data_IF_481564666986
#
_entry.id   IF_481564666986
#
_cell.length_a   1.000
_cell.length_b   1.000
_cell.length_c   1.000
_cell.angle_alpha   90.00
_cell.angle_beta   90.00
_cell.angle_gamma   90.00
#
_symmetry.space_group_name_H-M   'P 1'
#
loop_
_entity.id
_entity.type
_entity.pdbx_description
1 polymer ?
#
# COMPACT_ATOMS: atom_id res chain seq x y z
N UNK A 1 -42.04 -14.98 -11.93
CA UNK A 1 -41.88 -12.96 -12.17
C UNK A 1 -40.85 -13.21 -12.95
N UNK A 2 -41.15 -12.03 -14.03
CA UNK A 2 -40.00 -11.54 -14.63
C UNK A 2 -39.68 -10.25 -14.29
N UNK A 3 -38.04 -10.69 -14.26
CA UNK A 3 -37.32 -9.13 -13.87
C UNK A 3 -36.26 -8.51 -14.52
N UNK A 4 -35.98 -7.64 -14.80
CA UNK A 4 -34.74 -7.24 -15.93
C UNK A 4 -33.80 -6.36 -14.99
N UNK A 5 -32.24 -7.92 -14.68
CA UNK A 5 -31.51 -7.14 -13.97
C UNK A 5 -30.43 -6.26 -14.54
N UNK A 6 -30.22 -5.45 -13.34
CA UNK A 6 -28.91 -4.19 -13.68
C UNK A 6 -28.07 -4.60 -12.38
N UNK A 7 -26.93 -3.94 -13.17
CA UNK A 7 -25.83 -4.18 -11.84
C UNK A 7 -24.88 -2.34 -12.25
N UNK A 8 -24.77 -1.55 -11.14
CA UNK A 8 -23.98 -0.35 -12.00
C UNK A 8 -22.86 -0.15 -10.47
N UNK A 9 -21.80 0.44 -11.38
CA UNK A 9 -20.79 0.57 -10.60
C UNK A 9 -20.29 1.84 -10.97
N UNK A 10 -19.76 2.79 -10.06
CA UNK A 10 -19.63 4.17 -10.72
C UNK A 10 -18.14 4.41 -10.94
N UNK A 11 -17.72 5.03 -12.07
CA UNK A 11 -15.97 4.55 -12.07
C UNK A 11 -15.80 6.09 -12.33
N UNK A 12 -14.44 6.15 -11.40
CA UNK A 12 -13.77 7.36 -11.49
C UNK A 12 -11.89 6.80 -11.86
N UNK A 13 -12.04 7.31 -12.84
CA UNK A 13 -10.89 7.31 -14.03
C UNK A 13 -9.55 8.09 -13.49
N UNK A 14 -9.11 8.09 -12.03
CA UNK A 14 -8.13 9.06 -11.71
C UNK A 14 -7.17 8.01 -10.95
N UNK A 15 -6.03 8.73 -10.44
CA UNK A 15 -5.34 8.23 -9.69
C UNK A 15 -5.40 8.13 -8.03
N UNK A 16 -4.65 7.52 -7.20
CA UNK A 16 -4.76 8.51 -5.49
C UNK A 16 -4.18 9.66 -5.48
N UNK A 17 -3.36 9.97 -6.14
CA UNK A 17 -3.10 11.07 -6.11
C UNK A 17 -3.85 12.69 -5.94
N UNK A 18 -4.71 12.16 -7.25
CA UNK A 18 -5.72 13.24 -7.51
C UNK A 18 -7.19 13.03 -6.78
N UNK A 19 -7.06 12.76 -5.30
CA UNK A 19 -7.93 12.35 -4.51
C UNK A 19 -8.34 13.92 -4.38
N UNK A 20 -7.92 14.78 -4.52
CA UNK A 20 -8.27 16.18 -4.48
C UNK A 20 -9.36 17.03 -5.34
N UNK A 21 -9.12 16.46 -6.57
CA UNK A 21 -9.94 16.98 -7.72
C UNK A 21 -11.09 15.99 -7.48
N UNK A 22 -11.68 17.57 -8.39
CA UNK A 22 -13.89 17.00 -8.53
C UNK A 22 -13.84 16.05 -9.14
N UNK A 23 -14.41 15.46 -9.27
CA UNK A 23 -14.94 14.39 -10.17
C UNK A 23 -15.44 14.44 -11.37
N UNK A 24 -16.20 15.97 -11.02
CA UNK A 24 -16.68 16.63 -12.80
C UNK A 24 -15.88 16.91 -13.39
N UNK A 25 -14.06 17.69 -12.89
CA UNK A 25 -13.24 18.02 -13.62
C UNK A 25 -12.37 16.68 -14.52
N UNK A 26 -12.32 15.47 -13.64
CA UNK A 26 -11.42 14.31 -14.27
C UNK A 26 -12.52 13.90 -14.74
N UNK A 27 -13.73 13.89 -15.07
CA UNK A 27 -14.80 13.53 -15.91
C UNK A 27 -14.06 13.81 -17.13
N UNK A 28 -14.06 14.83 -17.64
CA UNK A 28 -13.80 15.67 -19.05
C UNK A 28 -12.58 15.17 -19.24
N UNK A 29 -11.86 14.28 -19.17
CA UNK A 29 -10.95 12.97 -19.30
C UNK A 29 -11.37 11.75 -19.57
N UNK A 30 -12.34 11.40 -19.24
CA UNK A 30 -12.82 10.21 -19.86
C UNK A 30 -12.73 9.89 -21.24
N UNK A 31 -12.45 8.97 -21.37
CA UNK A 31 -13.10 8.20 -22.69
C UNK A 31 -13.56 7.19 -22.32
N UNK A 32 -14.70 6.65 -22.75
CA UNK A 32 -15.51 5.47 -22.12
C UNK A 32 -15.83 4.87 -23.28
N UNK A 33 -16.23 3.30 -23.60
CA UNK A 33 -15.96 2.31 -23.77
C UNK A 33 -16.71 1.45 -23.59
N UNK A 34 -18.08 0.53 -24.49
CA UNK A 34 -19.35 0.14 -24.42
C UNK A 34 -18.48 -1.43 -24.94
N UNK A 35 -17.74 -2.32 -24.29
CA UNK A 35 -17.56 -3.92 -25.17
C UNK A 35 -18.49 -4.55 -25.20
N UNK A 36 -17.94 -5.90 -25.59
CA UNK A 36 -19.03 -7.03 -25.42
C UNK A 36 -19.76 -7.28 -23.56
N UNK A 37 -19.05 -6.99 -23.11
CA UNK A 37 -19.04 -7.83 -21.58
C UNK A 37 -19.40 -6.80 -20.05
N UNK A 38 -19.16 -5.65 -20.86
CA UNK A 38 -19.27 -4.34 -20.04
C UNK A 38 -18.60 -3.06 -20.61
N UNK A 39 -18.06 -2.11 -19.49
CA UNK A 39 -17.67 -0.80 -19.93
C UNK A 39 -16.39 -0.38 -19.38
N UNK A 40 -15.90 0.03 -20.43
CA UNK A 40 -13.93 0.57 -20.60
C UNK A 40 -13.72 2.29 -20.34
N UNK A 41 -13.40 2.43 -19.14
CA UNK A 41 -13.30 4.13 -19.21
C UNK A 41 -11.46 4.15 -19.02
N UNK A 42 -10.97 5.00 -19.84
CA UNK A 42 -9.55 5.36 -20.20
C UNK A 42 -9.35 6.66 -19.68
N UNK A 43 -8.73 7.62 -18.93
CA UNK A 43 -8.61 8.59 -18.95
C UNK A 43 -7.48 8.94 -19.87
N UNK A 44 -7.45 10.10 -20.83
CA UNK A 44 -6.43 10.90 -20.98
C UNK A 44 -4.84 11.36 -20.25
N UNK A 45 -5.28 11.87 -19.48
CA UNK A 45 -4.08 12.13 -18.34
C UNK A 45 -4.63 12.08 -16.84
N UNK A 46 -3.07 11.69 -15.93
CA UNK A 46 -3.67 11.98 -14.82
C UNK A 46 -2.62 13.02 -14.45
N UNK A 47 -3.59 13.87 -13.11
CA UNK A 47 -2.68 14.56 -12.58
C UNK A 47 -2.04 14.28 -10.95
N UNK A 48 -0.91 14.39 -10.71
CA UNK A 48 -0.28 14.48 -9.80
C UNK A 48 0.90 15.54 -9.09
N UNK A 49 1.63 15.79 -8.07
CA UNK A 49 2.51 16.89 -7.97
C UNK A 49 3.25 16.67 -8.41
N UNK A 50 3.68 15.59 -9.44
CA UNK A 50 4.55 16.17 -10.72
C UNK A 50 3.89 17.00 -11.76
N UNK A 51 3.04 17.09 -11.65
CA UNK A 51 2.02 18.04 -13.34
C UNK A 51 1.21 16.64 -13.78
N UNK A 52 1.01 17.41 -14.99
CA UNK A 52 0.24 16.54 -15.99
C UNK A 52 0.92 15.52 -16.15
N UNK A 53 0.66 13.74 -16.28
CA UNK A 53 0.74 12.93 -17.11
C UNK A 53 -0.11 12.21 -17.75
N UNK A 54 0.67 11.36 -19.13
CA UNK A 54 -0.08 10.61 -19.82
C UNK A 54 -0.91 9.47 -19.10
N UNK A 55 -2.19 9.17 -18.80
CA UNK A 55 -2.56 8.04 -18.34
C UNK A 55 -3.06 6.94 -19.21
N UNK A 56 -2.27 5.61 -18.66
CA UNK A 56 -2.37 4.49 -19.64
C UNK A 56 -2.96 3.70 -18.63
N UNK A 57 -3.97 3.96 -17.54
CA UNK A 57 -4.44 2.99 -16.72
C UNK A 57 -5.92 2.75 -17.46
N UNK A 58 -6.58 1.30 -17.92
CA UNK A 58 -7.83 1.21 -17.96
C UNK A 58 -9.12 0.97 -16.70
N UNK A 59 -10.24 1.81 -16.71
CA UNK A 59 -10.74 1.10 -15.51
C UNK A 59 -11.54 0.02 -15.98
N UNK A 60 -12.07 -0.57 -15.75
CA UNK A 60 -13.71 -1.55 -16.27
C UNK A 60 -14.40 -2.38 -15.42
N UNK A 61 -15.77 -2.38 -15.95
CA UNK A 61 -16.88 -3.26 -15.13
C UNK A 61 -17.55 -4.16 -15.78
N UNK A 62 -17.22 -5.07 -15.72
CA UNK A 62 -17.76 -6.28 -16.94
C UNK A 62 -18.82 -7.08 -15.93
N UNK A 63 -19.88 -7.60 -16.56
CA UNK A 63 -20.88 -8.63 -16.42
C UNK A 63 -20.91 -9.55 -16.73
N UNK A 64 -21.71 -10.71 -16.54
CA UNK A 64 -21.79 -11.89 -16.81
C UNK A 64 -23.31 -13.11 -16.08
N UNK A 65 -23.78 -13.42 -16.80
CA UNK A 65 -24.55 -14.31 -16.44
C UNK A 65 -23.74 -15.88 -15.62
N UNK A 66 -24.48 -16.01 -14.90
CA UNK A 66 -23.92 -17.78 -13.82
C UNK A 66 -22.90 -18.05 -15.16
N UNK A 67 -23.64 -18.48 -16.49
CA UNK A 67 -23.21 -19.27 -17.35
C UNK A 67 -22.27 -18.66 -17.98
N UNK A 68 -21.83 -17.90 -18.26
CA UNK A 68 -20.86 -17.13 -18.72
C UNK A 68 -21.39 -16.22 -20.34
N UNK A 69 -23.04 -15.91 -19.91
CA UNK A 69 -23.69 -15.26 -21.29
C UNK A 69 -23.33 -13.56 -20.77
N UNK A 70 -23.16 -13.11 -22.03
CA UNK A 70 -23.21 -11.51 -22.40
C UNK A 70 -24.00 -10.66 -21.70
N UNK A 71 -24.19 -9.54 -21.01
CA UNK A 71 -25.19 -8.16 -21.12
C UNK A 71 -25.95 -7.96 -22.16
N UNK A 72 -27.29 -7.97 -21.91
CA UNK A 72 -27.35 -7.14 -22.90
C UNK A 72 -27.43 -5.97 -23.75
N UNK A 73 -27.12 -4.71 -22.83
CA UNK A 73 -26.94 -3.32 -22.94
C UNK A 73 -26.43 -2.86 -21.44
N UNK A 74 -25.94 -1.68 -22.08
CA UNK A 74 -25.00 -0.77 -20.98
C UNK A 74 -25.81 0.68 -20.66
N UNK A 75 -25.30 0.90 -19.20
CA UNK A 75 -25.50 2.44 -19.25
C UNK A 75 -24.13 3.12 -18.66
N UNK A 76 -23.36 3.38 -19.57
CA UNK A 76 -21.84 3.86 -19.80
C UNK A 76 -21.50 5.57 -19.01
N UNK A 77 -22.59 5.81 -18.46
CA UNK A 77 -22.30 7.59 -17.78
C UNK A 77 -23.44 7.36 -16.86
N UNK A 78 -23.02 8.35 -15.76
CA UNK A 78 -23.89 8.74 -14.59
C UNK A 78 -25.42 9.48 -15.33
N UNK A 79 -25.69 10.14 -15.85
CA UNK A 79 -26.64 11.13 -16.95
C UNK A 79 -27.11 10.18 -17.68
N UNK A 80 -27.02 9.06 -17.76
CA UNK A 80 -27.68 7.93 -18.72
C UNK A 80 -28.21 7.06 -17.83
N UNK A 81 -27.94 6.44 -16.85
CA UNK A 81 -28.21 5.84 -15.83
C UNK A 81 -29.50 6.74 -15.15
N UNK A 82 -28.94 7.82 -14.00
CA UNK A 82 -29.75 8.15 -13.16
C UNK A 82 -31.32 9.02 -13.93
N UNK A 83 -30.34 9.40 -14.56
CA UNK A 83 -31.48 10.52 -15.81
C UNK A 83 -31.60 11.52 -14.92
N UNK A 84 -32.24 13.02 -15.66
CA UNK A 84 -32.47 14.12 -14.94
C UNK A 84 -33.09 14.33 -14.17
N UNK A 85 -32.89 14.90 -13.05
CA UNK A 85 -33.39 14.76 -11.47
C UNK A 85 -33.26 13.98 -10.74
N UNK A 86 -32.78 12.34 -11.39
CA UNK A 86 -32.79 11.70 -10.96
C UNK A 86 -31.58 11.30 -9.90
N UNK A 87 -31.74 9.82 -8.71
CA UNK A 87 -30.66 9.36 -8.18
C UNK A 87 -30.15 8.24 -8.08
N UNK A 88 -29.25 7.99 -7.82
CA UNK A 88 -28.81 6.40 -7.55
C UNK A 88 -29.66 5.42 -6.69
N UNK A 89 -30.35 6.37 -5.96
CA UNK A 89 -31.57 5.07 -5.28
C UNK A 89 -33.00 5.23 -6.01
N UNK A 90 -32.86 6.44 -6.89
CA UNK A 90 -34.59 5.87 -7.79
C UNK A 90 -33.72 6.49 -9.40
N UNK A 91 -33.07 5.69 -9.90
CA UNK A 91 -32.25 5.78 -11.32
C UNK A 91 -33.60 5.78 -12.58
N UNK A 92 -33.43 6.58 -13.00
CA UNK A 92 -34.86 6.89 -14.14
C UNK A 92 -34.73 5.48 -15.24
N UNK A 93 -33.17 4.84 -15.73
CA UNK A 93 -32.93 3.58 -16.43
C UNK A 93 -33.91 2.37 -16.05
N UNK A 94 -33.43 2.45 -14.52
CA UNK A 94 -34.36 1.02 -14.04
C UNK A 94 -35.49 1.70 -13.82
N UNK A 95 -36.43 2.49 -13.34
CA UNK A 95 -37.45 3.00 -13.16
C UNK A 95 -38.79 2.88 -14.60
N UNK A 96 -37.95 3.13 -15.79
CA UNK A 96 -38.66 3.67 -17.10
C UNK A 96 -37.71 2.28 -18.00
N UNK A 97 -37.48 1.37 -17.40
CA UNK A 97 -36.77 0.17 -18.63
C UNK A 97 -36.26 0.60 -19.21
N UNK A 98 -35.41 1.84 -19.46
CA UNK A 98 -34.58 1.87 -21.29
C UNK A 98 -33.51 0.87 -21.41
N UNK A 99 -33.47 0.69 -22.63
CA UNK A 99 -32.79 -0.69 -23.32
C UNK A 99 -31.22 -0.05 -23.01
N UNK A 100 -30.63 1.39 -22.61
CA UNK A 100 -29.30 1.20 -22.68
C UNK A 100 -28.80 0.77 -23.84
N UNK A 101 -27.42 1.34 -23.89
CA UNK A 101 -26.14 1.52 -25.33
C UNK A 101 -25.90 -0.19 -25.44
N UNK A 102 -25.71 -0.23 -27.01
CA UNK A 102 -25.24 -1.91 -27.37
C UNK A 102 -23.77 -1.53 -27.29
N UNK A 103 -22.81 -2.74 -26.82
CA UNK A 103 -21.67 -2.74 -27.22
C UNK A 103 -21.12 -2.08 -28.85
N UNK A 104 -20.08 -1.47 -28.23
CA UNK A 104 -19.33 -1.09 -29.39
C UNK A 104 -19.90 0.85 -29.53
N UNK A 105 -20.56 1.11 -28.34
CA UNK A 105 -20.70 2.84 -28.25
C UNK A 105 -19.20 3.27 -27.14
N UNK A 106 -19.53 4.90 -27.73
CA UNK A 106 -18.34 5.71 -27.03
C UNK A 106 -18.66 6.80 -26.55
N UNK A 107 -18.27 7.06 -25.46
CA UNK A 107 -18.85 8.38 -24.85
C UNK A 107 -17.65 8.65 -24.68
N UNK A 108 -17.55 10.32 -24.28
CA UNK A 108 -16.24 11.07 -23.80
C UNK A 108 -16.44 12.33 -22.61
N UNK A 109 -15.51 12.75 -22.20
CA UNK A 109 -16.04 13.63 -21.48
C UNK A 109 -16.99 13.72 -20.04
N UNK A 110 -17.46 12.47 -20.12
CA UNK A 110 -18.81 12.34 -18.96
C UNK A 110 -18.56 11.55 -17.46
N UNK A 111 -19.13 11.32 -16.67
CA UNK A 111 -18.99 10.94 -15.57
C UNK A 111 -19.36 9.28 -15.85
N UNK A 112 -18.27 8.51 -15.68
CA UNK A 112 -18.49 7.12 -16.34
C UNK A 112 -19.17 6.12 -15.44
N UNK A 113 -20.14 5.47 -15.77
CA UNK A 113 -20.72 4.46 -15.24
C UNK A 113 -20.29 2.55 -15.83
N UNK A 114 -20.18 1.99 -14.55
CA UNK A 114 -20.11 0.98 -15.20
C UNK A 114 -21.66 -0.20 -14.97
N UNK A 115 -22.64 0.69 -15.75
CA UNK A 115 -24.22 0.32 -15.71
C UNK A 115 -24.02 -1.43 -16.71
N UNK A 116 -24.62 -2.46 -16.48
CA UNK A 116 -24.68 -3.34 -17.08
C UNK A 116 -25.74 -3.83 -17.01
N UNK A 117 -27.31 -3.91 -18.17
CA UNK A 117 -27.95 -4.26 -17.62
C UNK A 117 -28.48 -6.18 -18.71
N UNK A 118 -28.63 -6.56 -18.07
CA UNK A 118 -28.56 -8.53 -17.90
C UNK A 118 -30.04 -8.65 -18.76
N UNK A 119 -30.04 -9.72 -19.89
CA UNK A 119 -31.47 -10.24 -20.52
C UNK A 119 -32.46 -10.24 -19.43
N UNK A 120 -33.89 -10.37 -19.53
CA UNK A 120 -34.79 -10.87 -18.82
C UNK A 120 -35.03 -12.18 -18.09
N UNK A 121 -35.05 -12.32 -17.35
CA UNK A 121 -35.07 -13.82 -16.61
C UNK A 121 -36.36 -13.83 -16.10
N UNK A 122 -36.92 -15.09 -16.35
CA UNK A 122 -38.10 -15.55 -15.56
C UNK A 122 -37.81 -16.43 -14.61
N UNK A 123 -38.12 -16.01 -13.50
CA UNK A 123 -38.28 -16.95 -12.19
C UNK A 123 -39.16 -18.03 -11.74
N UNK A 124 -39.59 -18.95 -11.47
CA UNK A 124 -40.16 -19.33 -10.85
C UNK A 124 -40.25 -19.47 -9.52
N UNK A 125 -41.34 -19.74 -8.63
CA UNK A 125 -40.80 -20.04 -7.20
C UNK A 125 -39.61 -20.62 -6.64
N UNK A 126 -38.61 -20.19 -6.16
CA UNK A 126 -37.80 -20.72 -4.82
C UNK A 126 -36.60 -21.07 -6.14
N UNK A 127 -36.73 -20.50 -7.70
CA UNK A 127 -35.66 -20.38 -8.39
C UNK A 127 -34.51 -19.04 -8.40
N UNK A 128 -33.42 -19.44 -8.51
CA UNK A 128 -32.61 -18.12 -8.71
C UNK A 128 -31.61 -17.96 -9.81
N UNK A 129 -31.35 -17.01 -10.03
CA UNK A 129 -30.72 -16.79 -11.28
C UNK A 129 -28.98 -15.93 -10.67
N UNK A 130 -28.31 -16.58 -10.73
CA UNK A 130 -26.38 -15.47 -10.86
C UNK A 130 -26.08 -14.83 -11.68
N UNK A 131 -25.49 -13.63 -11.35
CA UNK A 131 -24.72 -12.89 -11.85
C UNK A 131 -23.16 -12.35 -11.60
N UNK A 132 -22.57 -12.54 -11.96
CA UNK A 132 -21.08 -12.12 -12.14
C UNK A 132 -20.96 -10.77 -12.10
N UNK A 133 -20.25 -9.74 -11.67
CA UNK A 133 -19.65 -8.52 -11.72
C UNK A 133 -18.43 -8.49 -11.24
N UNK A 134 -17.16 -7.68 -12.24
CA UNK A 134 -15.80 -7.61 -12.11
C UNK A 134 -15.32 -6.25 -12.43
N UNK A 135 -14.95 -5.51 -11.20
CA UNK A 135 -14.79 -4.93 -11.38
C UNK A 135 -12.95 -4.66 -11.22
N UNK A 136 -12.32 -3.38 -11.68
CA UNK A 136 -10.74 -3.73 -12.46
C UNK A 136 -10.11 -2.31 -12.62
N UNK A 137 -8.80 -2.52 -12.57
CA UNK A 137 -8.31 -1.60 -13.37
C UNK A 137 -6.70 -2.50 -13.97
N UNK A 138 -5.94 -1.97 -14.77
CA UNK A 138 -5.19 -2.37 -15.29
C UNK A 138 -3.93 -1.33 -16.03
N UNK A 139 -3.16 -1.19 -16.53
CA UNK A 139 -2.07 -0.86 -17.49
C UNK A 139 -2.20 -1.15 -18.61
N UNK A 140 -2.05 -2.70 -18.85
CA UNK A 140 -2.15 -3.90 -19.58
C UNK A 140 -3.90 -3.95 -20.32
N UNK A 141 -4.14 -3.10 -21.31
CA UNK A 141 -5.60 -3.41 -21.41
C UNK A 141 -5.61 -4.82 -21.99
N UNK A 142 -4.56 -5.78 -22.95
CA UNK A 142 -4.69 -7.44 -22.92
C UNK A 142 -4.62 -8.11 -22.17
N UNK A 143 -4.71 -7.62 -20.73
CA UNK A 143 -4.22 -8.69 -19.54
C UNK A 143 -5.95 -8.44 -19.16
N UNK A 144 -6.91 -8.00 -19.94
CA UNK A 144 -8.38 -7.93 -18.71
C UNK A 144 -8.91 -9.03 -19.45
N UNK A 145 -8.37 -9.31 -20.86
CA UNK A 145 -9.13 -11.10 -21.86
C UNK A 145 -8.74 -12.13 -20.50
N UNK A 146 -7.30 -12.34 -19.99
CA UNK A 146 -6.94 -13.27 -19.29
C UNK A 146 -7.23 -12.66 -17.71
N UNK A 147 -7.52 -11.84 -17.08
CA UNK A 147 -7.98 -11.77 -16.18
C UNK A 147 -9.46 -12.49 -15.82
N UNK A 148 -10.69 -11.77 -16.73
CA UNK A 148 -11.53 -12.18 -17.12
C UNK A 148 -12.03 -13.05 -17.17
N UNK A 149 -11.29 -13.93 -18.07
CA UNK A 149 -11.69 -15.41 -18.13
C UNK A 149 -11.35 -17.07 -17.26
N UNK A 150 -11.11 -15.90 -15.58
CA UNK A 150 -10.78 -16.85 -14.83
C UNK A 150 -12.33 -16.36 -13.73
N UNK A 151 -12.49 -16.22 -14.13
CA UNK A 151 -13.96 -15.29 -13.30
C UNK A 151 -15.44 -15.22 -14.07
N UNK A 152 -15.26 -16.10 -14.98
CA UNK A 152 -16.43 -15.61 -15.91
C UNK A 152 -17.61 -16.91 -15.74
N UNK A 153 -17.82 -17.74 -14.77
CA UNK A 153 -18.83 -18.47 -14.57
C UNK A 153 -18.70 -19.09 -12.99
N UNK A 154 -19.77 -18.90 -12.13
CA UNK A 154 -20.13 -19.07 -10.82
C UNK A 154 -18.87 -20.25 -10.03
N UNK A 155 -18.35 -21.54 -11.12
CA UNK A 155 -17.70 -22.42 -10.66
C UNK A 155 -16.22 -22.16 -10.59
N UNK A 156 -16.12 -21.24 -11.23
CA UNK A 156 -14.82 -20.31 -11.44
C UNK A 156 -14.63 -19.46 -10.47
N UNK A 157 -15.37 -18.44 -10.03
CA UNK A 157 -15.81 -17.91 -9.00
C UNK A 157 -15.28 -18.08 -7.42
N UNK A 158 -16.28 -19.56 -7.35
CA UNK A 158 -15.94 -20.65 -6.29
C UNK A 158 -14.60 -21.05 -6.18
N UNK A 159 -14.35 -21.76 -7.56
CA UNK A 159 -12.71 -22.45 -6.93
C UNK A 159 -11.72 -21.31 -7.07
N UNK A 160 -12.00 -19.88 -7.39
CA UNK A 160 -10.94 -19.02 -6.82
C UNK A 160 -10.81 -18.45 -5.26
N UNK A 161 -11.94 -18.51 -5.08
CA UNK A 161 -12.29 -17.91 -3.51
C UNK A 161 -12.18 -19.37 -2.81
N UNK A 162 -11.93 -20.67 -3.31
CA UNK A 162 -10.77 -21.13 -2.10
C UNK A 162 -9.92 -21.65 -2.13
N UNK A 163 -9.06 -21.40 -3.81
CA UNK A 163 -7.84 -20.69 -3.52
C UNK A 163 -7.77 -19.65 -2.83
N UNK A 164 -8.25 -18.51 -2.63
CA UNK A 164 -8.14 -17.24 -1.76
C UNK A 164 -7.91 -17.70 -0.45
N UNK A 165 -8.91 -18.49 0.33
CA UNK A 165 -8.87 -18.80 1.58
C UNK A 165 -8.01 -19.79 2.27
N UNK A 166 -7.20 -20.91 0.73
CA UNK A 166 -6.32 -21.46 1.02
C UNK A 166 -5.15 -20.54 1.35
N UNK A 167 -4.57 -19.50 0.68
CA UNK A 167 -4.03 -18.82 0.71
C UNK A 167 -3.81 -18.30 2.05
N UNK A 168 -4.83 -17.35 2.49
CA UNK A 168 -4.77 -16.84 3.14
C UNK A 168 -4.31 -17.58 4.98
N UNK A 169 -5.23 -18.45 4.73
CA UNK A 169 -4.77 -19.94 5.82
C UNK A 169 -3.16 -20.26 6.15
N UNK A 170 -2.54 -20.04 4.91
CA UNK A 170 -1.03 -20.51 4.71
C UNK A 170 -0.01 -19.86 5.18
N UNK A 171 -1.09 -17.92 5.13
CA UNK A 171 -0.05 -17.28 5.41
C UNK A 171 -0.42 -16.31 6.81
N UNK A 172 -1.35 -16.70 7.30
CA UNK A 172 -1.77 -16.36 8.44
C UNK A 172 -2.34 -18.14 9.43
N UNK A 173 -0.93 -18.07 9.71
CA UNK A 173 -1.25 -19.78 9.97
C UNK A 173 -0.86 -19.97 11.60
N UNK A 174 -1.70 -19.24 12.38
CA UNK A 174 -1.73 -18.82 13.52
C UNK A 174 -2.98 -18.82 14.31
N UNK A 175 -3.62 -19.33 15.01
CA UNK A 175 -4.87 -20.17 15.45
C UNK A 175 -5.08 -19.19 17.25
N UNK A 176 -5.80 -19.07 17.59
CA UNK A 176 -6.27 -18.53 19.01
C UNK A 176 -7.57 -19.55 19.46
N UNK A 177 -7.45 -20.02 20.65
CA UNK A 177 -8.47 -20.92 21.06
C UNK A 177 -8.95 -19.97 22.80
N UNK A 178 -9.34 -19.18 22.96
CA UNK A 178 -9.31 -18.00 24.32
C UNK A 178 -10.81 -18.74 25.33
N UNK A 179 -11.60 -19.59 24.48
CA UNK A 179 -12.50 -19.94 24.90
C UNK A 179 -13.53 -18.71 24.53
N UNK A 180 -13.64 -17.84 24.21
CA UNK A 180 -14.01 -16.51 23.96
C UNK A 180 -13.88 -16.17 22.22
N UNK A 181 -15.22 -16.74 21.63
CA UNK A 181 -15.06 -16.53 19.60
C UNK A 181 -14.99 -15.25 19.38
N UNK A 182 -15.54 -14.04 20.54
CA UNK A 182 -15.42 -12.97 19.59
C UNK A 182 -13.74 -12.30 19.80
N UNK A 183 -13.27 -12.87 20.71
CA UNK A 183 -12.03 -12.49 20.94
C UNK A 183 -11.19 -13.57 19.54
N UNK A 184 -11.18 -14.46 19.36
CA UNK A 184 -10.34 -15.52 18.72
C UNK A 184 -10.56 -14.61 17.43
N UNK A 185 -12.09 -15.08 16.70
CA UNK A 185 -12.52 -13.86 15.45
C UNK A 185 -11.31 -12.36 15.48
N UNK A 186 -11.60 -11.55 16.25
CA UNK A 186 -10.52 -10.21 16.47
C UNK A 186 -9.12 -10.70 16.42
N UNK A 187 -8.60 -11.87 17.08
CA UNK A 187 -6.99 -11.96 17.11
C UNK A 187 -7.05 -12.59 15.39
N UNK A 188 -7.78 -13.15 14.23
CA UNK A 188 -7.60 -13.56 13.41
C UNK A 188 -7.24 -12.53 13.08
N UNK A 189 -7.80 -11.31 12.78
CA UNK A 189 -7.73 -10.13 12.19
C UNK A 189 -6.50 -9.26 12.47
N UNK A 190 -6.11 -9.60 13.68
CA UNK A 190 -4.82 -8.86 14.14
C UNK A 190 -3.36 -9.43 13.27
N UNK A 191 -3.52 -11.20 13.66
CA UNK A 191 -2.73 -11.47 12.89
C UNK A 191 -2.72 -11.10 11.27
N UNK A 192 -4.03 -10.90 10.81
CA UNK A 192 -4.10 -10.79 9.41
C UNK A 192 -3.45 -9.20 8.71
N UNK A 193 -3.32 -8.35 9.50
CA UNK A 193 -3.14 -6.77 9.76
C UNK A 193 -1.88 -6.63 8.97
N UNK A 194 -0.20 -7.49 9.76
CA UNK A 194 1.08 -7.35 9.26
C UNK A 194 1.33 -8.05 7.89
N UNK A 195 0.59 -9.10 7.42
CA UNK A 195 0.73 -9.57 5.97
C UNK A 195 -0.03 -8.19 4.88
N UNK A 196 -0.88 -7.77 5.08
CA UNK A 196 -1.38 -6.90 4.52
C UNK A 196 -0.26 -5.38 4.38
N UNK A 197 0.41 -5.10 5.45
CA UNK A 197 0.93 -3.79 5.39
C UNK A 197 2.12 -4.27 4.67
N UNK A 198 2.67 -5.28 4.70
CA UNK A 198 3.71 -5.83 3.76
C UNK A 198 3.42 -5.05 2.21
N UNK A 199 2.06 -6.10 1.80
CA UNK A 199 1.55 -5.47 0.20
C UNK A 199 0.97 -4.25 -0.14
N UNK A 200 0.88 -3.08 0.96
CA UNK A 200 -0.29 -1.67 0.81
C UNK A 200 1.06 -0.92 1.32
N UNK A 201 2.05 -1.11 2.20
CA UNK A 201 2.52 -0.15 2.86
C UNK A 201 2.19 -0.39 4.43
N UNK A 202 2.82 0.75 5.24
CA UNK A 202 2.67 0.97 6.92
C UNK A 202 1.26 1.30 7.38
N UNK A 203 0.42 2.12 5.86
CA UNK A 203 -0.47 3.13 6.28
C UNK A 203 -1.74 2.28 5.73
N UNK A 204 -1.90 1.60 5.15
CA UNK A 204 -3.17 1.01 3.48
C UNK A 204 -2.78 1.98 2.58
N UNK A 205 -2.30 3.46 2.46
CA UNK A 205 -2.70 3.96 2.06
C UNK A 205 -1.51 4.69 1.20
N UNK A 206 -0.43 3.91 0.43
CA UNK A 206 0.52 3.51 -0.61
C UNK A 206 0.77 5.57 -0.50
N UNK A 207 -0.01 6.09 -0.75
CA UNK A 207 0.42 7.38 -1.36
C UNK A 207 -0.41 8.41 -0.53
N UNK A 208 -0.75 8.24 0.77
CA UNK A 208 -1.48 9.41 1.89
C UNK A 208 -0.64 10.34 1.65
N UNK A 209 -1.16 11.73 1.67
CA UNK A 209 -1.00 12.79 2.53
C UNK A 209 0.21 13.23 1.35
N UNK A 210 1.27 12.62 1.07
CA UNK A 210 2.48 13.27 0.07
C UNK A 210 2.94 12.79 -1.23
N UNK A 211 2.03 11.92 -2.03
CA UNK A 211 1.88 11.00 -2.83
C UNK A 211 3.41 10.34 -3.16
N UNK A 212 3.94 10.04 -2.09
CA UNK A 212 5.02 9.56 -2.37
C UNK A 212 5.64 7.87 -1.81
N UNK A 213 4.04 7.63 -1.17
CA UNK A 213 4.06 6.09 -0.57
C UNK A 213 5.24 5.96 0.33
N UNK A 214 5.72 4.63 0.73
CA UNK A 214 6.88 3.85 1.28
C UNK A 214 6.73 3.93 2.52
N UNK A 215 7.12 3.29 3.39
CA UNK A 215 7.00 3.03 4.76
C UNK A 215 8.10 3.76 5.50
N UNK A 216 7.21 4.04 7.19
CA UNK A 216 8.74 4.61 7.58
C UNK A 216 9.53 3.95 8.46
N UNK A 217 10.91 4.18 8.57
CA UNK A 217 11.60 3.44 9.79
C UNK A 217 11.23 2.26 10.68
N UNK A 218 10.43 3.15 11.63
CA UNK A 218 9.79 2.25 12.77
C UNK A 218 8.90 1.25 12.07
N UNK A 219 7.90 1.60 11.35
CA UNK A 219 6.81 0.63 10.78
C UNK A 219 7.66 -0.63 10.18
N UNK A 220 8.99 -0.66 9.60
CA UNK A 220 9.59 -1.40 9.02
C UNK A 220 9.92 -2.22 9.86
N UNK A 221 10.39 -2.13 11.10
CA UNK A 221 11.04 -3.11 12.12
C UNK A 221 9.48 -3.98 13.09
N UNK A 222 8.70 -3.07 12.98
CA UNK A 222 7.05 -3.56 13.58
C UNK A 222 6.90 -4.51 12.80
N UNK A 223 7.02 -4.53 11.07
CA UNK A 223 6.22 -5.48 10.03
C UNK A 223 7.20 -6.76 10.46
N UNK A 224 8.06 -6.54 10.46
CA UNK A 224 9.24 -8.12 11.15
C UNK A 224 8.58 -8.19 12.67
N UNK A 225 8.39 -7.81 13.73
CA UNK A 225 7.89 -8.24 14.45
C UNK A 225 6.72 -8.97 14.41
N UNK A 226 5.79 -8.67 13.74
CA UNK A 226 4.04 -9.12 13.59
C UNK A 226 4.67 -10.41 12.85
N UNK A 227 5.76 -10.58 11.63
CA UNK A 227 5.64 -11.97 10.61
C UNK A 227 6.43 -13.16 11.88
N UNK A 228 7.22 -12.67 12.68
CA UNK A 228 8.19 -13.24 13.47
C UNK A 228 7.90 -14.64 13.91
N UNK A 229 6.26 -14.78 14.15
CA UNK A 229 5.92 -16.29 14.54
C UNK A 229 5.46 -16.72 13.24
N UNK A 230 4.69 -16.19 12.45
CA UNK A 230 4.60 -16.91 10.95
C UNK A 230 5.59 -17.14 9.82
N UNK A 231 6.75 -16.47 10.23
CA UNK A 231 6.92 -16.50 8.93
C UNK A 231 8.93 -16.07 9.08
N UNK A 232 9.42 -16.73 10.08
CA UNK A 232 10.43 -16.15 10.47
C UNK A 232 11.93 -16.23 9.24
N UNK A 233 11.77 -17.21 8.30
CA UNK A 233 12.59 -17.04 7.33
C UNK A 233 12.64 -15.96 6.58
N UNK A 234 11.23 -15.30 6.12
CA UNK A 234 11.29 -14.10 5.76
C UNK A 234 11.05 -13.07 6.58
N UNK A 235 11.18 -12.88 8.01
CA UNK A 235 11.89 -11.97 8.69
C UNK A 235 13.31 -12.10 8.45
N UNK A 236 14.30 -13.00 8.76
CA UNK A 236 15.84 -12.79 8.59
C UNK A 236 15.92 -12.02 7.01
N UNK A 237 15.33 -12.29 5.91
CA UNK A 237 15.81 -11.39 4.72
C UNK A 237 15.25 -10.05 5.13
N UNK A 238 14.21 -10.09 5.47
CA UNK A 238 14.16 -8.16 5.76
C UNK A 238 14.71 -7.62 6.80
N UNK A 239 15.07 -8.37 7.85
CA UNK A 239 16.08 -7.54 8.80
C UNK A 239 17.23 -7.08 8.24
N UNK A 240 18.27 -8.23 7.10
CA UNK A 240 19.73 -8.12 6.37
C UNK A 240 19.31 -6.86 5.71
N UNK A 241 18.08 -6.81 4.69
CA UNK A 241 17.67 -5.99 4.11
C UNK A 241 17.31 -4.51 4.73
N UNK A 242 16.67 -3.98 6.07
CA UNK A 242 16.53 -3.23 6.72
C UNK A 242 18.17 -2.35 6.88
N UNK A 243 18.60 -3.17 7.63
CA UNK A 243 20.00 -2.18 8.27
C UNK A 243 20.74 -1.65 6.80
N UNK A 244 20.60 -2.17 5.51
CA UNK A 244 21.07 -1.61 4.55
C UNK A 244 20.73 0.17 4.48
N UNK A 245 19.59 0.56 4.98
CA UNK A 245 19.38 1.71 5.23
C UNK A 245 19.78 2.83 6.42
N UNK A 246 20.87 1.87 7.00
CA UNK A 246 21.54 3.09 8.31
C UNK A 246 22.61 3.58 7.80
N UNK A 247 23.02 4.86 8.10
CA UNK A 247 23.78 5.77 7.30
C UNK A 247 25.56 5.38 8.29
N UNK A 248 26.50 5.66 7.42
CA UNK A 248 27.57 5.57 8.59
C UNK A 248 27.77 5.93 9.29
N UNK A 249 27.60 7.52 9.86
CA UNK A 249 27.47 8.66 11.40
C UNK A 249 26.26 7.46 11.66
N UNK A 250 25.07 6.81 11.79
CA UNK A 250 24.40 6.12 12.76
C UNK A 250 23.24 6.24 12.44
N UNK A 251 23.02 7.05 11.76
CA UNK A 251 21.77 8.03 11.65
C UNK A 251 20.96 6.72 10.23
N UNK A 252 19.22 6.86 9.61
CA UNK A 252 19.23 6.50 8.78
C UNK A 252 18.26 6.92 8.29
N UNK A 253 17.42 6.33 6.81
CA UNK A 253 16.71 6.65 5.84
C UNK A 253 15.79 6.72 6.39
N UNK A 254 14.82 7.42 6.63
CA UNK A 254 13.28 7.81 7.64
C UNK A 254 11.98 7.24 6.21
N UNK A 255 12.46 7.24 5.00
CA UNK A 255 11.50 7.30 3.78
C UNK A 255 12.15 6.07 2.92
N UNK A 256 11.53 4.83 2.95
CA UNK A 256 11.73 3.38 2.54
C UNK A 256 10.84 3.42 1.03
N UNK A 257 11.22 2.89 0.35
CA UNK A 257 10.83 2.76 -1.13
C UNK A 257 10.04 1.51 -1.25
N UNK A 258 9.01 1.08 -2.50
CA UNK A 258 8.39 0.07 -2.84
C UNK A 258 8.91 -1.44 -2.35
N UNK A 259 10.33 -1.49 -3.09
CA UNK A 259 11.36 -3.07 -2.80
C UNK A 259 12.11 -2.87 -1.74
N UNK A 260 11.93 -4.18 -1.35
CA UNK A 260 12.87 -4.30 0.21
C UNK A 260 14.21 -3.97 -0.05
N UNK A 261 14.74 -3.46 1.07
CA UNK A 261 16.10 -2.67 0.90
C UNK A 261 16.40 -1.27 0.10
N UNK A 262 15.01 -0.77 -0.29
CA UNK A 262 14.85 0.23 -1.25
C UNK A 262 14.74 1.05 0.18
N UNK A 263 15.72 2.50 -0.40
CA UNK A 263 15.91 3.04 0.71
C UNK A 263 15.67 4.90 -0.63
N UNK A 264 15.47 5.97 0.10
CA UNK A 264 14.75 6.89 -0.53
C UNK A 264 15.66 7.87 -0.58
N UNK A 265 15.34 8.68 1.12
CA UNK A 265 15.99 9.47 1.91
C UNK A 265 14.81 10.20 3.18
N UNK A 266 15.54 10.87 3.33
CA UNK A 266 14.56 11.61 4.53
C UNK A 266 13.59 12.68 4.41
N UNK A 267 12.69 12.65 4.99
CA UNK A 267 11.93 13.65 4.40
C UNK A 267 12.06 15.08 4.36
N UNK A 268 11.94 15.95 3.38
CA UNK A 268 12.57 17.06 3.78
C UNK A 268 14.11 17.39 3.62
N UNK A 269 14.53 16.49 2.93
CA UNK A 269 16.21 16.16 3.31
C UNK A 269 16.45 16.56 4.75
N UNK A 270 15.73 16.21 5.63
CA UNK A 270 16.05 16.24 6.90
C UNK A 270 16.14 15.00 7.77
N UNK A 271 17.67 14.98 8.17
CA UNK A 271 17.79 13.60 8.82
C UNK A 271 17.09 13.65 10.23
N UNK A 272 16.55 13.09 10.97
CA UNK A 272 16.05 12.60 12.65
C UNK A 272 16.58 11.90 12.86
N UNK A 273 17.54 12.19 14.27
CA UNK A 273 18.31 11.28 15.01
C UNK A 273 16.84 11.24 16.35
N UNK A 274 16.06 10.00 16.04
CA UNK A 274 15.06 9.50 16.83
C UNK A 274 15.44 8.72 17.38
N UNK A 275 15.15 8.39 19.41
CA UNK A 275 16.07 7.26 20.16
C UNK A 275 15.52 5.89 19.63
N UNK A 276 14.27 5.65 19.11
CA UNK A 276 13.36 4.55 18.71
C UNK A 276 13.92 4.07 17.80
N UNK A 277 14.40 4.85 16.51
CA UNK A 277 15.07 4.24 15.10
C UNK A 277 16.28 3.72 15.85
N UNK A 278 16.86 3.75 16.90
CA UNK A 278 18.36 2.69 16.71
C UNK A 278 17.41 1.47 17.98
N UNK A 279 16.52 1.25 18.69
CA UNK A 279 15.97 0.53 19.56
C UNK A 279 15.22 -0.34 18.79
N UNK A 280 14.28 -0.19 17.39
CA UNK A 280 13.41 -1.09 17.08
C UNK A 280 14.41 -1.86 15.95
N UNK A 281 15.10 -1.55 15.25
CA UNK A 281 16.30 -2.46 15.17
C UNK A 281 17.42 -3.48 15.67
N UNK A 282 17.31 -3.06 16.88
CA UNK A 282 17.82 -3.52 17.83
C UNK A 282 16.78 -4.90 18.80
N UNK A 283 16.03 -4.56 18.95
CA UNK A 283 14.94 -4.81 19.54
C UNK A 283 14.43 -6.07 18.73
N UNK A 284 14.63 -6.08 17.36
CA UNK A 284 13.57 -6.82 16.82
C UNK A 284 14.57 -8.10 16.05
N UNK A 285 15.90 -7.36 16.31
CA UNK A 285 16.64 -8.41 15.74
C UNK A 285 17.62 -9.60 17.09
N UNK A 286 17.15 -8.98 18.36
CA UNK A 286 17.23 -9.56 19.27
C UNK A 286 16.32 -10.83 19.41
N UNK A 287 14.83 -10.39 19.09
CA UNK A 287 13.85 -11.32 19.30
C UNK A 287 13.26 -12.52 17.97
N UNK A 288 14.18 -11.82 17.04
CA UNK A 288 14.24 -12.75 15.98
C UNK A 288 15.52 -14.14 16.20
N UNK A 289 16.78 -13.37 16.79
CA UNK A 289 17.24 -14.82 17.44
C UNK A 289 16.96 -15.35 18.93
N UNK A 290 15.96 -14.46 19.72
CA UNK A 290 15.71 -15.42 20.79
C UNK A 290 14.55 -16.64 19.88
N UNK A 291 13.85 -16.16 19.11
CA UNK A 291 12.85 -16.96 18.38
C UNK A 291 13.31 -18.21 17.87
N UNK A 292 14.61 -18.12 17.44
CA UNK A 292 15.52 -18.64 15.82
C UNK A 292 16.43 -19.62 16.87
N UNK A 293 17.37 -18.92 17.46
CA UNK A 293 18.44 -19.25 17.72
C UNK A 293 19.90 -19.08 16.89
N UNK A 294 19.11 -18.23 15.67
CA UNK A 294 20.57 -17.61 14.56
C UNK A 294 20.95 -16.61 14.94
N UNK A 295 22.03 -16.73 15.79
CA UNK A 295 23.46 -15.65 15.86
C UNK A 295 24.30 -15.40 14.79
N UNK A 296 24.52 -15.98 13.86
CA UNK A 296 24.83 -15.96 12.83
C UNK A 296 24.35 -14.54 11.75
N UNK A 297 23.39 -14.02 11.95
CA UNK A 297 22.88 -12.96 11.10
C UNK A 297 23.46 -11.60 11.58
N UNK A 298 24.42 -11.84 12.93
CA UNK A 298 24.90 -10.45 13.23
C UNK A 298 25.92 -10.27 12.59
N UNK A 299 26.24 -11.28 11.79
CA UNK A 299 27.88 -11.27 11.09
C UNK A 299 27.30 -11.08 9.87
N UNK A 300 26.55 -11.13 8.84
CA UNK A 300 26.08 -10.95 7.63
C UNK A 300 26.56 -9.14 7.52
N UNK A 301 26.91 -9.35 5.93
CA UNK A 301 27.71 -7.81 5.71
C UNK A 301 26.48 -7.06 5.08
N UNK A 302 26.42 -5.91 5.53
CA UNK A 302 25.21 -5.07 4.92
C UNK A 302 26.03 -3.48 4.42
N UNK A 303 25.55 -3.30 3.36
CA UNK A 303 26.21 -2.03 2.54
C UNK A 303 25.32 -0.97 3.78
N UNK A 304 26.42 0.34 3.93
CA UNK A 304 25.25 1.37 4.45
C UNK A 304 25.02 2.36 3.03
N UNK A 305 23.60 2.95 4.01
CA UNK A 305 23.06 4.03 2.55
C UNK A 305 24.13 5.27 2.79
N UNK A 306 23.91 6.07 1.81
CA UNK A 306 24.03 7.26 1.51
C UNK A 306 23.29 8.21 0.78
N UNK A 307 23.22 9.56 1.32
CA UNK A 307 22.44 10.43 0.47
C UNK A 307 23.52 11.36 1.02
N UNK A 308 23.07 12.82 0.51
CA UNK A 308 22.97 13.90 1.21
C UNK A 308 23.57 14.24 2.34
N UNK A 309 23.07 13.57 3.42
CA UNK A 309 23.00 14.26 5.01
C UNK A 309 24.17 13.44 5.07
N UNK A 310 24.86 14.37 6.23
CA UNK A 310 25.93 13.94 6.74
C UNK A 310 26.29 14.68 8.20
N UNK A 311 27.48 14.28 9.38
CA UNK A 311 27.51 15.02 10.65
C UNK A 311 26.19 14.24 11.13
N UNK A 312 25.79 13.06 11.67
CA UNK A 312 24.63 12.78 12.57
C UNK A 312 23.36 13.98 11.41
N UNK A 313 23.05 14.10 11.02
CA UNK A 313 22.24 15.46 9.84
C UNK A 313 22.14 16.63 10.51
N UNK A 314 23.38 17.06 10.99
CA UNK A 314 23.72 18.22 11.11
C UNK A 314 24.70 18.93 10.08
N UNK A 315 24.62 18.41 9.10
CA UNK A 315 25.81 18.77 8.04
C UNK A 315 24.60 18.38 6.68
N UNK A 316 25.35 18.59 5.43
CA UNK A 316 25.15 18.16 3.95
C UNK A 316 26.57 17.70 3.34
N UNK A 317 26.53 16.71 2.94
CA UNK A 317 27.30 16.40 1.88
C UNK A 317 27.60 16.94 0.49
N UNK A 318 28.36 18.12 0.49
CA UNK A 318 28.09 18.91 -0.78
C UNK A 318 28.65 18.40 -2.47
N UNK A 319 29.52 17.25 -2.00
CA UNK A 319 29.91 16.43 -3.23
C UNK A 319 29.27 15.12 -3.74
N UNK A 320 28.27 14.75 -2.91
CA UNK A 320 27.07 14.16 -3.16
C UNK A 320 26.33 14.54 -3.93
N UNK A 321 26.53 13.24 -5.06
CA UNK A 321 25.32 13.47 -6.09
C UNK A 321 24.38 12.53 -6.40
N UNK A 322 23.45 12.60 -7.34
CA UNK A 322 22.46 11.14 -7.36
C UNK A 322 23.84 9.94 -8.29
N UNK A 323 24.63 10.60 -9.06
CA UNK A 323 25.97 9.34 -9.71
C UNK A 323 26.16 8.72 -9.03
N UNK A 324 26.95 9.03 -7.64
CA UNK A 324 27.24 8.50 -6.63
C UNK A 324 26.61 7.12 -6.36
N UNK A 325 25.34 7.70 -6.72
CA UNK A 325 24.04 6.44 -5.96
C UNK A 325 24.19 6.59 -4.57
N UNK A 326 23.44 5.28 -3.82
CA UNK A 326 22.94 5.07 -2.73
C UNK A 326 23.39 4.70 -1.59
N UNK A 327 24.40 4.21 -1.88
CA UNK A 327 25.17 2.88 -1.21
C UNK A 327 27.19 3.77 -0.48
N UNK A 328 27.73 3.92 0.73
CA UNK A 328 28.62 4.33 1.38
C UNK A 328 29.55 3.53 0.64
N UNK A 329 30.62 3.93 -0.33
CA UNK A 329 31.54 3.68 -1.14
C UNK A 329 32.90 4.15 -0.09
N UNK A 330 33.93 3.22 -0.14
CA UNK A 330 35.21 2.98 0.73
C UNK A 330 36.31 4.09 -0.48
N UNK A 331 37.21 4.73 0.09
CA UNK A 331 38.11 5.59 -0.55
C UNK A 331 38.96 4.97 -1.91
N UNK A 332 38.94 3.49 -2.25
CA UNK A 332 38.87 2.76 -3.48
C UNK A 332 37.84 3.14 -3.97
N UNK A 333 36.63 3.34 -3.83
CA UNK A 333 35.48 3.67 -4.81
C UNK A 333 34.70 2.40 -4.19
N UNK A 334 35.11 0.75 -4.26
CA UNK A 334 34.15 0.18 -4.22
C UNK A 334 33.14 0.46 -2.59
N UNK A 335 32.08 0.04 -3.26
CA UNK A 335 30.90 -0.22 -1.97
C UNK A 335 31.46 -0.76 -0.40
N UNK A 336 31.47 -0.04 0.58
CA UNK A 336 31.83 -0.25 1.91
C UNK A 336 30.52 -1.08 2.46
N UNK A 337 30.63 -1.91 3.31
CA UNK A 337 30.03 -3.09 3.90
C UNK A 337 30.57 -3.26 5.31
N UNK A 338 30.01 -3.12 6.39
CA UNK A 338 29.87 -3.98 7.40
C UNK A 338 28.78 -4.71 8.14
N UNK A 339 29.08 -5.26 9.28
CA UNK A 339 28.12 -6.51 9.85
C UNK A 339 27.30 -5.87 10.43
N UNK A 340 25.80 -6.49 10.68
CA UNK A 340 24.68 -6.25 11.16
C UNK A 340 25.41 -6.02 12.97
N UNK A 341 26.36 -6.21 13.43
CA UNK A 341 26.23 -6.15 15.09
C UNK A 341 27.23 -5.03 14.83
N UNK A 342 27.92 -4.10 13.84
CA UNK A 342 28.27 -2.83 13.60
C UNK A 342 27.18 -1.62 13.19
N UNK A 343 26.64 -2.05 12.64
CA UNK A 343 25.50 -1.43 12.63
C UNK A 343 24.39 -1.33 13.40
N UNK A 344 24.25 -1.90 14.75
CA UNK A 344 23.62 -2.42 15.62
C UNK A 344 24.44 -1.19 17.02
N UNK A 345 25.67 -1.40 16.81
CA UNK A 345 26.24 -0.77 17.90
C UNK A 345 26.94 0.67 17.59
N UNK A 346 26.91 1.32 16.13
CA UNK A 346 26.72 2.62 15.65
C UNK A 346 25.51 2.68 15.51
N UNK A 347 24.37 2.77 15.83
CA UNK A 347 23.00 3.06 15.25
C UNK A 347 22.78 3.69 17.04
N UNK A 348 22.85 2.61 18.00
CA UNK A 348 22.65 2.86 19.50
C UNK A 348 23.89 4.02 19.86
N UNK A 349 25.01 3.87 19.84
CA UNK A 349 25.76 4.75 20.33
C UNK A 349 25.69 6.32 19.43
N UNK A 350 24.79 5.99 18.58
CA UNK A 350 24.80 7.39 17.96
C UNK A 350 23.61 8.22 18.84
N UNK A 351 22.54 7.67 18.87
CA UNK A 351 21.54 7.62 19.44
C UNK A 351 21.21 7.98 21.21
N UNK A 352 22.33 7.57 21.87
CA UNK A 352 22.70 7.76 23.18
C UNK A 352 23.97 9.02 23.39
N UNK A 353 24.37 9.04 22.29
CA UNK A 353 25.24 10.66 22.01
C UNK A 353 24.33 11.90 21.55
N UNK A 354 23.70 11.25 20.97
CA UNK A 354 22.52 12.64 20.44
C UNK A 354 21.55 12.83 21.78
N UNK A 355 21.05 11.87 22.50
CA UNK A 355 20.38 12.11 23.59
C UNK A 355 21.49 12.93 25.10
N UNK A 356 22.39 12.34 25.07
CA UNK A 356 23.09 13.16 25.96
C UNK A 356 23.46 14.80 25.51
N UNK A 357 24.00 14.62 24.70
CA UNK A 357 23.74 16.09 24.30
C UNK A 357 23.08 17.23 23.90
N UNK A 358 21.54 16.74 24.61
CA UNK A 358 20.35 17.30 24.18
C UNK A 358 19.96 17.66 25.86
N UNK A 359 20.16 16.61 26.25
CA UNK A 359 20.54 16.68 28.02
C UNK A 359 21.50 18.02 28.60
N UNK A 360 22.27 17.36 28.02
CA UNK A 360 23.48 18.98 28.44
C UNK A 360 23.62 19.97 28.16
N UNK A 361 22.66 20.22 26.54
CA UNK A 361 21.96 21.12 26.16
C UNK A 361 20.90 22.00 27.21
N UNK A 362 19.80 21.01 27.49
CA UNK A 362 18.60 21.56 27.88
C UNK A 362 18.79 22.04 29.33
N UNK A 363 19.71 21.34 30.37
CA UNK A 363 20.09 21.94 31.16
C UNK A 363 21.20 23.05 31.52
N UNK A 364 22.06 23.17 30.71
CA UNK A 364 23.01 24.38 30.45
C UNK A 364 22.08 25.58 30.40
N UNK A 365 20.84 25.52 29.68
CA UNK A 365 19.73 26.65 29.40
C UNK A 365 18.83 26.95 30.81
N UNK A 366 18.36 26.06 31.50
CA UNK A 366 17.87 26.10 32.24
C UNK A 366 18.72 27.40 33.40
N UNK A 367 17.61 28.24 33.92
CA UNK A 367 18.56 29.37 34.46
C UNK A 367 19.50 28.93 35.32
N UNK A 368 20.48 29.40 36.30
CA UNK A 368 21.15 28.47 37.07
C UNK A 368 20.50 29.52 38.71
N UNK A 369 19.70 28.20 39.26
CA UNK A 369 19.17 29.00 40.24
C UNK A 369 20.27 29.08 41.44
N UNK A 370 20.19 30.00 41.45
CA UNK A 370 20.98 30.39 42.59
C UNK A 370 20.94 29.97 44.03
N UNK A 371 21.74 28.69 44.23
CA UNK A 371 22.43 28.53 45.73
C UNK A 371 20.71 27.89 46.49
N UNK A 372 20.08 26.50 46.10
CA UNK A 372 20.25 26.03 47.53
C UNK A 372 20.60 24.84 47.54
N UNK A 373 21.68 25.03 48.29
CA UNK A 373 22.71 23.99 48.97
C UNK A 373 22.55 22.41 49.25
N UNK A 374 23.49 21.59 48.46
CA UNK A 374 23.72 20.13 49.38
C UNK A 374 22.33 19.52 49.31
N UNK A 375 22.01 18.61 48.82
CA UNK A 375 22.04 16.96 49.25
C UNK A 375 21.50 16.22 48.10
N UNK A 376 22.37 15.65 47.24
CA UNK A 376 22.17 14.42 46.93
C UNK A 376 23.46 13.75 46.74
N UNK A 377 23.77 13.22 47.61
CA UNK A 377 25.10 12.22 47.37
C UNK A 377 24.57 11.38 46.85
N UNK A 378 24.75 10.69 45.73
CA UNK A 378 25.13 9.48 45.11
C UNK A 378 25.90 8.11 46.26
N UNK A 379 24.78 7.03 46.32
CA UNK A 379 25.08 6.00 46.85
C UNK A 379 24.43 4.74 45.80
#
# INVERSE_FOLDING_TARGET
QKITPVAVIPLYGRSADNIRDHRHVTSLLHRINTTEYGVEVTPVLSFDERGHQKNHTTYFVYGYSEKGDAPEAFYPTVQEFIGEGGTYLNPEAVRKNKPGRKAGSRAEGKEAMGGIRFADVELKPQETAGFIILAGLTEKKESIANTVAKYRTEEQVENVLEEVKSYWQKKVNVSYETGDADADNYMKWISFQPVLRRIYGCSFLPYHDYGKGGRGWRDLWQDCLALLIMNPAVVRQMIVANYGGVRIDGTNATIIGNKQGEFIADRNNIARVWMDHAFWPFGTTKLYIDQTGDMDILFEKVPYFKDLQSGRGTTHDEEWNTAYGKQQKAESGEIYFGTILEHILLQNLTAFYDFYRFFYTFFSLLPKRESATDRFSLQ
#
